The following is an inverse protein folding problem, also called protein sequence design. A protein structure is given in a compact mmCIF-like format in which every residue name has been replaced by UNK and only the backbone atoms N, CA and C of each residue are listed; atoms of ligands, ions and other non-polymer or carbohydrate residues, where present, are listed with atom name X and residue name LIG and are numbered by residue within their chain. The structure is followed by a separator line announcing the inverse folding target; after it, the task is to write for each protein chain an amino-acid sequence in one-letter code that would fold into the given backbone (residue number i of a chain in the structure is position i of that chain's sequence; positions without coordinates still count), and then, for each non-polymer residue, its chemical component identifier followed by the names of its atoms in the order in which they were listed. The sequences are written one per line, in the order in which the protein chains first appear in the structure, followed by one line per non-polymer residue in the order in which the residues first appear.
data_IF_179487274153
#
_entry.id   IF_179487274153
#
_cell.length_a   1.000
_cell.length_b   1.000
_cell.length_c   1.000
_cell.angle_alpha   90.00
_cell.angle_beta   90.00
_cell.angle_gamma   90.00
#
_symmetry.space_group_name_H-M   'P 1'
#
loop_
_entity.id
_entity.type
_entity.pdbx_description
1 polymer ?
#
# COMPACT_ATOMS: atom_id res chain seq x y z
N UNK A 1 23.51 37.69 32.77
CA UNK A 1 22.88 36.72 33.10
C UNK A 1 21.79 36.19 32.59
N UNK A 2 21.65 35.74 31.51
CA UNK A 2 20.48 35.09 30.97
C UNK A 2 20.56 34.54 29.56
N UNK A 3 20.96 33.66 29.30
CA UNK A 3 21.30 32.63 27.71
C UNK A 3 19.54 32.61 27.28
N UNK A 4 19.39 33.02 26.50
CA UNK A 4 17.98 33.05 25.84
C UNK A 4 18.18 32.52 24.12
N UNK A 5 18.89 31.48 24.24
CA UNK A 5 19.75 30.94 23.28
C UNK A 5 19.34 29.45 22.91
N UNK A 6 18.05 29.44 23.91
CA UNK A 6 17.30 26.79 23.54
C UNK A 6 16.26 27.06 24.03
N UNK A 7 15.32 27.12 22.88
CA UNK A 7 13.43 26.84 22.92
C UNK A 7 13.06 26.63 22.04
N UNK A 8 13.31 28.26 20.78
CA UNK A 8 12.16 28.29 19.45
C UNK A 8 13.04 27.37 18.56
N UNK A 9 14.15 27.61 18.52
CA UNK A 9 14.53 26.10 17.02
C UNK A 9 14.10 24.71 17.42
N UNK A 10 14.27 24.27 18.72
CA UNK A 10 13.68 22.80 19.41
C UNK A 10 12.20 22.69 18.58
N UNK A 11 11.21 23.54 19.26
CA UNK A 11 9.68 23.64 18.91
C UNK A 11 9.55 23.35 17.66
N UNK A 12 10.23 24.38 16.42
CA UNK A 12 10.10 23.98 15.28
C UNK A 12 10.53 22.80 14.81
N UNK A 13 11.63 22.17 14.76
CA UNK A 13 12.18 21.46 14.74
C UNK A 13 11.40 19.97 14.66
N UNK A 14 10.99 20.04 15.85
CA UNK A 14 9.51 19.24 16.70
C UNK A 14 8.31 18.99 15.90
N UNK A 15 8.08 20.22 15.14
CA UNK A 15 6.60 20.33 14.67
C UNK A 15 6.92 20.20 13.33
N UNK A 16 7.86 20.24 12.35
CA UNK A 16 8.41 19.31 11.10
C UNK A 16 8.74 18.05 11.49
N UNK A 17 9.19 17.71 12.42
CA UNK A 17 9.57 16.25 12.55
C UNK A 17 7.91 15.75 12.77
N UNK A 18 6.70 16.00 13.25
CA UNK A 18 5.49 15.55 13.07
C UNK A 18 5.22 15.43 12.33
N UNK A 19 4.81 16.72 11.04
CA UNK A 19 4.51 16.64 10.10
C UNK A 19 4.72 15.47 8.94
N UNK A 20 6.39 15.47 9.00
CA UNK A 20 7.05 14.31 8.20
C UNK A 20 6.68 12.99 8.61
N UNK A 21 6.62 12.87 10.38
CA UNK A 21 6.29 11.42 10.52
C UNK A 21 4.60 11.04 10.22
N UNK A 22 3.52 11.84 9.99
CA UNK A 22 2.18 11.30 9.91
C UNK A 22 2.03 11.02 8.27
N UNK A 23 2.80 11.35 7.47
CA UNK A 23 3.04 11.19 5.67
C UNK A 23 3.22 9.73 5.48
N UNK A 24 3.75 8.92 6.73
CA UNK A 24 4.36 7.63 6.47
C UNK A 24 3.02 6.33 6.41
N UNK A 25 1.52 6.84 6.46
CA UNK A 25 0.51 6.11 6.32
C UNK A 25 0.40 5.36 5.06
N UNK A 26 0.97 4.51 4.53
CA UNK A 26 0.69 3.50 3.38
C UNK A 26 -0.41 2.66 3.86
N UNK A 27 -1.52 2.76 3.80
CA UNK A 27 -2.73 2.07 3.77
C UNK A 27 -2.11 0.86 2.70
N UNK A 28 -2.32 -0.38 2.86
CA UNK A 28 -2.07 -1.72 2.31
C UNK A 28 -3.17 -1.14 1.02
N UNK A 29 -2.76 -1.02 -0.34
CA UNK A 29 -4.09 -1.04 -1.21
C UNK A 29 -4.29 -2.41 -1.49
N UNK A 30 -5.51 -2.16 -1.42
CA UNK A 30 -6.78 -3.47 -1.10
C UNK A 30 -7.39 -3.49 -2.44
N UNK A 31 -7.97 -4.85 -2.87
CA UNK A 31 -9.07 -4.87 -3.81
C UNK A 31 -10.53 -4.68 -3.20
N UNK A 32 -11.35 -3.89 -3.61
CA UNK A 32 -12.77 -3.84 -3.10
C UNK A 32 -13.22 -5.27 -3.14
N UNK A 33 -14.30 -4.95 -2.30
CA UNK A 33 -14.89 -6.74 -1.79
C UNK A 33 -15.56 -7.01 -3.23
N UNK A 34 -15.95 -5.95 -3.88
CA UNK A 34 -16.51 -6.99 -5.51
C UNK A 34 -15.99 -6.93 -6.33
N UNK A 35 -14.68 -6.21 -6.43
CA UNK A 35 -13.56 -6.72 -6.97
C UNK A 35 -13.18 -7.98 -6.90
N UNK A 36 -12.97 -8.34 -5.40
CA UNK A 36 -12.43 -9.81 -4.86
C UNK A 36 -13.55 -10.92 -5.35
N UNK A 37 -14.78 -10.91 -5.41
CA UNK A 37 -15.46 -11.60 -5.93
C UNK A 37 -15.29 -12.12 -7.08
N UNK A 38 -15.50 -10.67 -8.09
CA UNK A 38 -15.39 -11.78 -9.57
C UNK A 38 -14.13 -11.87 -9.96
N UNK A 39 -12.81 -11.40 -9.06
CA UNK A 39 -11.63 -12.15 -9.54
C UNK A 39 -11.77 -13.30 -8.85
N UNK A 40 -12.24 -13.89 -7.62
CA UNK A 40 -12.47 -15.09 -7.38
C UNK A 40 -13.06 -16.32 -8.43
N UNK A 41 -14.36 -15.60 -8.78
CA UNK A 41 -14.87 -16.56 -9.89
C UNK A 41 -14.27 -16.41 -11.10
N UNK A 42 -13.19 -15.48 -11.70
CA UNK A 42 -11.74 -15.78 -12.81
C UNK A 42 -11.01 -16.30 -12.33
N UNK A 43 -10.79 -16.63 -11.12
CA UNK A 43 -9.66 -17.70 -10.60
C UNK A 43 -10.25 -19.30 -10.71
N UNK A 44 -11.04 -19.38 -9.93
CA UNK A 44 -11.83 -20.54 -10.31
C UNK A 44 -11.88 -21.04 -12.09
N UNK A 45 -12.31 -19.99 -13.09
CA UNK A 45 -12.30 -20.25 -14.33
C UNK A 45 -11.08 -20.86 -14.85
N UNK A 46 -10.17 -19.91 -14.59
CA UNK A 46 -8.40 -20.21 -14.83
C UNK A 46 -7.70 -21.24 -14.43
N UNK A 47 -8.69 -21.58 -13.00
CA UNK A 47 -7.37 -22.79 -12.48
C UNK A 47 -6.38 -22.56 -11.65
N UNK A 48 -6.48 -20.96 -11.23
CA UNK A 48 -5.38 -20.54 -10.65
C UNK A 48 -6.31 -20.66 -9.36
N UNK A 49 -5.25 -21.11 -8.15
CA UNK A 49 -5.32 -21.35 -6.73
C UNK A 49 -4.21 -21.43 -5.19
N UNK A 50 -3.92 -20.33 -6.21
CA UNK A 50 -2.24 -19.47 -5.90
C UNK A 50 -2.45 -18.33 -5.63
N UNK A 51 -3.61 -17.69 -6.25
CA UNK A 51 -4.13 -16.53 -5.92
C UNK A 51 -4.55 -16.32 -4.18
N UNK A 52 -3.79 -15.26 -3.46
CA UNK A 52 -4.27 -15.32 -2.07
C UNK A 52 -4.57 -13.66 -2.55
N UNK A 53 -6.32 -13.30 -2.04
CA UNK A 53 -6.74 -11.79 -1.93
C UNK A 53 -6.57 -11.46 -0.53
N UNK A 54 -6.02 -12.27 0.67
CA UNK A 54 -5.54 -10.98 1.81
C UNK A 54 -4.00 -10.86 1.61
N UNK A 55 -2.90 -11.28 0.69
CA UNK A 55 -2.20 -10.31 0.07
C UNK A 55 -2.41 -8.86 -0.97
N UNK A 56 -1.27 -7.69 -0.33
CA UNK A 56 -1.65 -6.49 -0.97
C UNK A 56 -1.24 -6.69 -1.98
N UNK A 57 -2.48 -6.61 -3.48
CA UNK A 57 -1.93 -6.71 -4.62
C UNK A 57 -0.28 -5.44 -5.23
N UNK A 58 -0.71 -4.45 -4.33
CA UNK A 58 0.43 -3.26 -4.71
C UNK A 58 1.48 -3.44 -3.79
N UNK A 59 1.74 -4.58 -2.85
CA UNK A 59 3.17 -4.65 -2.62
C UNK A 59 4.15 -5.09 -3.15
N UNK A 60 5.77 -4.78 -3.15
CA UNK A 60 6.83 -4.72 -4.09
C UNK A 60 7.33 -5.72 -3.22
N UNK A 61 6.54 -7.26 -3.13
CA UNK A 61 7.05 -8.39 -3.06
C UNK A 61 7.24 -9.20 -4.39
N UNK A 62 8.52 -9.52 -5.26
CA UNK A 62 8.84 -10.08 -6.06
C UNK A 62 7.96 -11.49 -5.63
N UNK A 63 7.78 -11.79 -4.81
CA UNK A 63 6.72 -13.72 -4.12
C UNK A 63 5.39 -13.62 -3.92
N UNK A 64 5.23 -12.58 -4.60
CA UNK A 64 3.23 -12.13 -4.48
C UNK A 64 2.84 -12.95 -5.28
N UNK A 65 1.60 -13.85 -4.66
CA UNK A 65 0.61 -14.83 -5.62
C UNK A 65 0.05 -14.22 -6.79
N UNK A 66 0.17 -12.99 -6.60
CA UNK A 66 -0.50 -12.33 -8.11
C UNK A 66 0.37 -12.58 -9.18
N UNK A 67 1.84 -12.71 -8.76
CA UNK A 67 2.80 -12.41 -10.09
C UNK A 67 3.29 -13.78 -10.43
N UNK A 68 2.80 -14.96 -10.13
CA UNK A 68 3.55 -16.50 -9.94
C UNK A 68 4.16 -16.94 -11.42
N UNK A 69 4.24 -15.76 -12.40
CA UNK A 69 4.75 -16.06 -13.70
C UNK A 69 4.16 -16.95 -14.56
N UNK A 70 2.66 -17.62 -14.65
CA UNK A 70 1.73 -17.38 -15.20
C UNK A 70 1.52 -16.63 -16.29
N UNK A 71 0.64 -17.14 -17.34
CA UNK A 71 0.46 -15.78 -18.64
C UNK A 71 -0.92 -15.24 -18.01
N UNK A 72 -1.22 -15.62 -17.06
CA UNK A 72 -2.63 -14.74 -16.47
C UNK A 72 -2.07 -14.32 -14.82
N UNK A 73 -2.01 -13.15 -15.08
CA UNK A 73 -1.40 -12.03 -13.52
C UNK A 73 -2.46 -11.09 -13.45
N UNK A 74 -2.60 -10.62 -12.42
CA UNK A 74 -3.30 -9.25 -11.93
C UNK A 74 -2.55 -8.24 -12.15
N UNK A 75 -3.15 -7.53 -13.27
CA UNK A 75 -2.61 -6.20 -13.03
C UNK A 75 -3.38 -4.95 -12.38
N UNK A 76 -2.14 -4.20 -11.99
CA UNK A 76 -2.64 -3.01 -10.66
C UNK A 76 -2.18 -1.63 -11.26
N UNK A 77 -3.01 -0.73 -11.14
CA UNK A 77 -2.44 0.67 -11.35
C UNK A 77 -2.82 1.37 -9.59
N UNK A 78 -1.61 0.81 -8.67
CA UNK A 78 -1.39 1.25 -7.81
C UNK A 78 -0.71 2.73 -7.51
N UNK A 79 -0.81 3.20 -7.89
CA UNK A 79 -1.07 4.92 -8.29
C UNK A 79 -2.57 5.72 -8.01
N UNK A 80 -3.15 4.87 -7.61
CA UNK A 80 -4.69 5.25 -7.81
C UNK A 80 -4.90 5.55 -6.52
N UNK A 81 -6.09 6.43 -5.60
CA UNK A 81 -7.02 6.62 -4.47
C UNK A 81 -5.66 6.66 -3.66
N UNK A 82 -4.25 7.81 -3.84
CA UNK A 82 -3.27 7.66 -3.09
C UNK A 82 -2.88 6.18 -2.60
N UNK A 83 -2.57 5.45 -3.83
CA UNK A 83 -1.72 4.24 -3.59
C UNK A 83 -3.05 3.29 -2.50
N UNK A 84 -4.04 3.57 -2.08
CA UNK A 84 -5.00 2.51 -1.57
C UNK A 84 -5.85 1.79 -2.07
N UNK A 85 -5.91 1.55 -2.68
CA UNK A 85 -6.66 0.89 -3.76
C UNK A 85 -6.01 0.79 -5.20
N UNK A 86 -5.90 -0.90 -5.51
CA UNK A 86 -5.87 -1.70 -6.72
C UNK A 86 -7.09 -0.78 -7.71
N UNK A 87 -6.39 -0.82 -9.17
CA UNK A 87 -7.37 -0.63 -10.06
C UNK A 87 -6.84 -0.82 -11.75
#
# INVERSE_FOLDING_TARGET
MYGKEMCIPRLIVAAVAVVLIGTLASGAALLPADEVEALNRSAIALGKTDWDFSVNPCSTDQNSTWFTGSDVNLACDCTFNNNSVCH
#
